data_IF_294145750113
#
_entry.id   IF_294145750113
#
_cell.length_a   1.000
_cell.length_b   1.000
_cell.length_c   1.000
_cell.angle_alpha   90.00
_cell.angle_beta   90.00
_cell.angle_gamma   90.00
#
_symmetry.space_group_name_H-M   'P 1'
#
loop_
_entity.id
_entity.type
_entity.pdbx_description
1 polymer ?
#
# COMPACT_ATOMS: atom_id res chain seq x y z
N UNK A 1 -5.98 3.19 17.44
CA UNK A 1 -4.93 2.55 16.68
C UNK A 1 -5.96 1.07 16.47
N UNK A 2 -7.23 1.03 15.97
CA UNK A 2 -8.13 0.05 15.92
C UNK A 2 -8.18 -0.27 14.47
N UNK A 3 -7.85 0.13 13.46
CA UNK A 3 -7.56 0.40 12.33
C UNK A 3 -6.73 -0.72 11.26
N UNK A 4 -5.80 -1.37 12.07
CA UNK A 4 -4.42 -2.01 11.75
C UNK A 4 -5.13 -3.51 11.30
N UNK A 5 -6.07 -3.82 11.55
CA UNK A 5 -6.56 -5.25 11.21
C UNK A 5 -7.16 -5.57 9.74
N UNK A 6 -6.80 -6.44 9.17
CA UNK A 6 -7.16 -6.70 8.04
C UNK A 6 -7.71 -8.14 7.87
N UNK A 7 -8.93 -8.22 6.78
CA UNK A 7 -9.90 -9.53 6.98
C UNK A 7 -9.66 -10.15 5.80
N UNK A 8 -8.99 -11.45 6.17
CA UNK A 8 -8.62 -12.38 4.66
C UNK A 8 -9.83 -13.81 5.08
N UNK A 9 -9.93 -13.96 3.76
CA UNK A 9 -10.50 -14.95 3.17
C UNK A 9 -10.38 -16.12 2.51
N UNK A 10 -10.99 -17.47 2.80
CA UNK A 10 -10.18 -18.59 1.53
C UNK A 10 -9.16 -18.97 2.27
N UNK A 11 -9.04 -20.75 1.97
CA UNK A 11 -7.85 -21.64 2.98
C UNK A 11 -6.58 -20.63 1.79
N UNK A 12 -6.68 -21.11 0.51
CA UNK A 12 -5.10 -20.52 -0.01
C UNK A 12 -5.68 -20.79 -1.71
N UNK A 13 -5.45 -19.41 -2.11
CA UNK A 13 -4.87 -17.90 -1.61
C UNK A 13 -5.70 -17.33 -0.90
N UNK A 14 -4.90 -16.39 0.11
CA UNK A 14 -5.59 -15.61 0.73
C UNK A 14 -6.49 -14.37 0.20
N UNK A 15 -7.57 -14.08 -0.19
CA UNK A 15 -8.55 -13.53 -0.33
C UNK A 15 -8.32 -12.16 0.43
N UNK A 16 -8.09 -10.78 -0.05
CA UNK A 16 -8.22 -9.36 1.14
C UNK A 16 -9.23 -8.88 0.57
N UNK A 17 -10.46 -8.69 1.79
CA UNK A 17 -11.59 -7.92 1.73
C UNK A 17 -11.27 -6.06 1.87
N UNK A 18 -12.18 -5.80 1.02
CA UNK A 18 -12.26 -3.83 1.13
C UNK A 18 -12.96 -4.01 2.28
N UNK A 19 -12.67 -3.13 3.33
CA UNK A 19 -13.04 -2.70 4.32
C UNK A 19 -14.61 -1.79 4.16
N UNK A 20 -14.50 -1.03 2.99
CA UNK A 20 -16.24 -0.74 2.74
C UNK A 20 -17.23 -1.85 3.16
N UNK A 21 -17.13 -3.03 2.68
CA UNK A 21 -17.73 -3.65 2.34
C UNK A 21 -18.08 -4.51 3.84
N UNK A 22 -17.10 -3.95 4.62
CA UNK A 22 -17.43 -4.14 6.59
C UNK A 22 -17.98 -3.29 7.28
N UNK A 23 -18.48 -2.18 6.28
CA UNK A 23 -19.37 -1.11 7.12
C UNK A 23 -17.72 0.18 7.63
N UNK A 24 -16.84 -0.12 7.26
CA UNK A 24 -15.32 0.36 8.07
C UNK A 24 -15.11 -0.45 9.25
N UNK A 25 -15.68 -1.49 9.83
CA UNK A 25 -15.25 -1.95 11.12
C UNK A 25 -14.83 -3.37 11.04
N UNK A 26 -13.46 -3.71 11.10
CA UNK A 26 -13.16 -5.11 10.32
C UNK A 26 -13.20 -6.13 11.47
N UNK A 27 -13.08 -5.69 12.94
CA UNK A 27 -13.36 -6.43 14.11
C UNK A 27 -14.41 -7.00 14.34
N UNK A 28 -16.02 -6.28 14.30
CA UNK A 28 -17.01 -6.60 14.37
C UNK A 28 -17.63 -7.73 12.87
N UNK A 29 -17.43 -7.50 11.68
CA UNK A 29 -18.45 -7.53 10.76
C UNK A 29 -17.35 -8.95 9.90
N UNK A 30 -16.06 -9.05 10.02
CA UNK A 30 -15.37 -9.92 9.22
C UNK A 30 -15.88 -11.28 10.33
N UNK A 31 -16.71 -11.98 9.87
CA UNK A 31 -16.68 -13.06 10.65
C UNK A 31 -17.83 -13.86 9.87
N UNK A 32 -17.75 -15.16 9.51
CA UNK A 32 -18.25 -16.16 8.78
C UNK A 32 -20.42 -16.20 8.68
N UNK A 33 -20.52 -15.36 10.06
CA UNK A 33 -22.25 -15.30 10.46
C UNK A 33 -22.80 -14.92 9.37
N UNK A 34 -23.86 -15.67 9.14
CA UNK A 34 -24.73 -15.12 8.08
C UNK A 34 -25.92 -13.62 8.93
N UNK A 35 -25.89 -13.90 10.22
CA UNK A 35 -26.96 -12.56 10.84
C UNK A 35 -25.58 -11.85 12.06
N UNK A 36 -25.93 -10.59 11.84
CA UNK A 36 -25.25 -9.51 12.63
C UNK A 36 -26.17 -8.86 13.24
N UNK A 37 -26.28 -8.32 14.92
CA UNK A 37 -26.78 -7.45 15.60
C UNK A 37 -26.09 -6.07 15.49
N UNK A 38 -26.99 -5.51 15.21
CA UNK A 38 -27.05 -4.28 14.93
C UNK A 38 -27.77 -3.43 16.20
N UNK A 39 -27.18 -3.07 17.13
CA UNK A 39 -28.14 -2.62 18.50
C UNK A 39 -29.38 -3.86 18.39
N UNK A 40 -30.34 -3.70 18.97
CA UNK A 40 -31.63 -4.36 19.12
C UNK A 40 -32.16 -5.15 17.32
N UNK A 41 -31.49 -5.15 16.41
CA UNK A 41 -31.99 -5.80 15.58
C UNK A 41 -30.84 -6.73 14.47
N UNK A 42 -31.38 -7.47 14.20
CA UNK A 42 -30.88 -8.98 13.37
C UNK A 42 -31.05 -8.14 12.12
N UNK A 43 -29.94 -8.68 11.17
CA UNK A 43 -29.34 -8.05 10.34
C UNK A 43 -28.58 -8.81 9.29
N UNK A 44 -28.75 -9.11 8.12
CA UNK A 44 -27.47 -9.84 7.52
C UNK A 44 -26.10 -9.28 7.16
N UNK A 45 -25.06 -10.21 7.89
CA UNK A 45 -23.93 -9.28 8.10
C UNK A 45 -23.64 -9.05 6.70
N UNK A 46 -22.75 -7.48 6.69
CA UNK A 46 -22.27 -7.05 5.63
C UNK A 46 -21.15 -8.31 4.61
N UNK A 47 -19.88 -8.95 5.18
CA UNK A 47 -19.39 -10.04 4.73
C UNK A 47 -20.56 -11.03 3.80
N UNK A 48 -21.22 -11.85 4.44
CA UNK A 48 -22.21 -12.43 4.09
C UNK A 48 -22.99 -12.22 3.08
N UNK A 49 -23.52 -10.68 2.71
CA UNK A 49 -24.11 -10.30 2.33
C UNK A 49 -23.95 -9.68 0.94
N UNK A 50 -22.21 -9.65 0.86
CA UNK A 50 -21.52 -9.29 0.16
C UNK A 50 -21.05 -10.74 -1.25
N UNK A 51 -20.72 -11.43 -0.27
CA UNK A 51 -20.31 -12.80 -1.28
C UNK A 51 -21.50 -13.86 -1.41
N UNK A 52 -22.47 -13.78 -0.94
CA UNK A 52 -23.30 -14.80 -1.20
C UNK A 52 -24.96 -13.47 -1.67
N UNK A 53 -24.72 -12.51 -2.03
CA UNK A 53 -25.76 -12.05 -2.99
C UNK A 53 -27.06 -12.62 -2.71
N UNK A 54 -27.91 -12.19 -1.88
CA UNK A 54 -29.31 -12.85 -1.10
C UNK A 54 -30.35 -12.91 -2.13
N UNK A 55 -30.04 -14.19 -2.72
CA UNK A 55 -31.87 -14.69 -3.03
C UNK A 55 -31.96 -15.95 -3.01
N UNK A 56 -32.94 -16.61 -1.94
CA UNK A 56 -33.46 -18.44 -1.72
C UNK A 56 -32.88 -19.14 -0.81
N UNK A 57 -32.98 -20.00 -0.45
CA UNK A 57 -32.44 -21.17 0.63
C UNK A 57 -31.28 -21.88 0.27
N UNK A 58 -30.82 -21.48 -1.16
CA UNK A 58 -29.69 -22.59 -1.40
C UNK A 58 -28.50 -22.40 -1.35
N UNK A 59 -27.77 -23.29 -0.73
CA UNK A 59 -26.28 -22.60 -0.25
C UNK A 59 -25.40 -21.78 -0.74
N UNK A 60 -24.74 -21.53 -0.05
CA UNK A 60 -24.17 -20.30 -0.58
C UNK A 60 -22.83 -21.05 -1.64
N UNK A 61 -22.47 -20.29 -3.18
CA UNK A 61 -21.63 -20.93 -3.97
C UNK A 61 -20.22 -20.96 -3.72
N UNK A 62 -19.91 -20.25 -2.12
CA UNK A 62 -18.72 -19.85 -2.52
C UNK A 62 -18.69 -20.32 -0.74
N UNK A 63 -18.82 -21.25 -0.64
CA UNK A 63 -19.23 -21.93 0.96
C UNK A 63 -17.29 -22.09 1.45
N UNK A 64 -16.53 -22.07 0.73
CA UNK A 64 -14.77 -22.00 1.14
C UNK A 64 -14.23 -20.94 1.57
N UNK A 65 -14.67 -19.73 1.03
CA UNK A 65 -14.90 -18.41 1.23
C UNK A 65 -15.31 -18.02 3.03
N UNK A 66 -16.26 -18.79 3.17
CA UNK A 66 -16.55 -18.41 4.51
C UNK A 66 -16.42 -19.51 5.79
N UNK A 67 -15.96 -20.75 5.63
CA UNK A 67 -15.67 -21.69 5.84
C UNK A 67 -13.97 -20.90 6.54
N UNK A 68 -13.30 -20.45 6.09
CA UNK A 68 -11.90 -20.02 6.10
C UNK A 68 -11.66 -18.38 6.47
N UNK A 69 -12.67 -17.22 7.08
CA UNK A 69 -12.50 -16.21 7.78
C UNK A 69 -11.62 -15.89 8.68
N UNK A 70 -10.27 -15.74 8.51
CA UNK A 70 -9.60 -15.20 9.51
C UNK A 70 -9.23 -13.32 9.85
N UNK A 71 -9.28 -12.79 10.92
CA UNK A 71 -8.56 -11.48 11.43
C UNK A 71 -7.11 -11.38 11.36
N UNK A 72 -6.67 -10.73 10.69
CA UNK A 72 -5.00 -10.74 11.28
C UNK A 72 -5.12 -9.36 11.05
N UNK A 73 -4.03 -8.73 12.02
CA UNK A 73 -3.09 -7.67 12.64
C UNK A 73 -2.39 -7.24 10.94
N UNK A 74 -2.72 -6.18 9.69
CA UNK A 74 -2.17 -5.55 8.99
C UNK A 74 -0.57 -4.88 9.06
N UNK A 75 -0.56 -4.93 10.41
CA UNK A 75 1.06 -3.85 10.88
C UNK A 75 1.51 -5.04 11.96
N UNK A 76 1.13 -5.85 12.09
CA UNK A 76 2.45 -6.62 13.45
C UNK A 76 3.20 -6.21 13.99
N UNK A 77 4.13 -4.85 13.53
CA UNK A 77 5.14 -4.50 13.84
C UNK A 77 6.53 -5.03 13.17
N UNK A 78 7.86 -4.76 13.83
CA UNK A 78 9.50 -5.61 13.30
C UNK A 78 8.91 -7.11 13.55
N UNK A 79 9.01 -7.89 13.01
CA UNK A 79 9.17 -9.72 13.06
C UNK A 79 9.84 -9.99 11.96
N UNK A 80 10.99 -10.82 12.04
CA UNK A 80 11.66 -11.29 11.46
C UNK A 80 11.26 -12.57 10.41
N UNK A 81 10.09 -12.82 10.49
CA UNK A 81 8.79 -13.86 10.43
C UNK A 81 8.60 -12.94 8.67
N UNK A 82 7.66 -12.09 9.28
CA UNK A 82 7.23 -11.43 8.22
C UNK A 82 7.90 -11.17 7.22
N UNK A 83 9.29 -10.79 6.96
CA UNK A 83 10.42 -10.47 6.24
C UNK A 83 10.50 -11.71 5.45
N UNK A 84 10.62 -12.94 5.23
CA UNK A 84 10.71 -13.93 4.81
C UNK A 84 9.47 -14.03 4.29
N UNK A 85 8.14 -13.76 4.80
CA UNK A 85 7.11 -13.97 3.90
C UNK A 85 6.76 -12.78 2.24
N UNK A 86 7.63 -11.49 2.62
CA UNK A 86 7.76 -10.62 2.02
C UNK A 86 8.89 -10.79 0.84
N UNK A 87 9.82 -11.70 1.26
CA UNK A 87 10.62 -11.92 0.19
C UNK A 87 10.72 -12.45 -1.07
N UNK A 88 9.03 -13.24 -1.69
CA UNK A 88 9.30 -13.79 -2.95
C UNK A 88 8.72 -12.64 -3.85
N UNK A 89 8.63 -12.80 -4.83
CA UNK A 89 7.99 -11.58 -6.07
C UNK A 89 6.17 -12.04 -6.04
N UNK A 90 5.16 -11.12 -6.05
CA UNK A 90 3.57 -11.65 -6.58
C UNK A 90 3.36 -10.70 -7.36
N UNK A 91 3.93 -10.62 -8.59
CA UNK A 91 3.65 -10.19 -9.93
C UNK A 91 1.85 -10.32 -10.28
N UNK A 92 1.15 -9.77 -10.99
CA UNK A 92 -0.18 -9.96 -10.90
C UNK A 92 -0.84 -9.14 -11.90
N UNK A 93 -1.90 -9.90 -13.17
CA UNK A 93 -2.51 -8.95 -13.87
C UNK A 93 -3.38 -8.07 -13.43
N UNK A 94 -4.18 -6.99 -14.36
CA UNK A 94 -5.48 -6.71 -13.70
C UNK A 94 -6.30 -7.70 -13.51
N UNK A 95 -7.65 -7.29 -12.42
CA UNK A 95 -8.28 -8.01 -11.67
C UNK A 95 -7.81 -9.38 -11.37
N UNK A 96 -6.52 -9.35 -11.03
CA UNK A 96 -6.41 -10.65 -10.41
C UNK A 96 -5.92 -10.55 -8.58
N UNK A 97 -6.12 -11.59 -7.82
CA UNK A 97 -5.57 -11.49 -6.72
C UNK A 97 -4.04 -11.63 -6.13
N UNK A 98 -3.62 -13.23 -6.69
CA UNK A 98 -2.82 -13.55 -6.83
C UNK A 98 -2.48 -14.20 -8.15
N UNK A 99 -1.14 -14.39 -8.62
CA UNK A 99 -0.91 -14.85 -9.92
C UNK A 99 -1.92 -15.95 -10.41
N UNK A 100 -2.32 -15.83 -11.83
CA UNK A 100 -3.89 -16.48 -12.12
C UNK A 100 -5.13 -17.11 -11.85
N UNK A 101 -5.02 -15.96 -10.17
CA UNK A 101 -6.36 -15.79 -9.93
C UNK A 101 -6.79 -14.84 -9.56
N UNK A 102 -8.18 -14.82 -10.73
CA UNK A 102 -9.26 -13.37 -10.84
C UNK A 102 -10.18 -13.63 -9.40
N UNK A 103 -10.15 -12.42 -8.92
CA UNK A 103 -10.57 -11.75 -8.15
C UNK A 103 -12.01 -10.87 -8.22
N UNK A 104 -13.00 -11.06 -7.35
CA UNK A 104 -14.02 -10.83 -7.60
C UNK A 104 -13.83 -8.86 -6.89
N UNK A 105 -14.14 -7.70 -7.75
CA UNK A 105 -13.51 -6.39 -7.50
C UNK A 105 -14.48 -6.12 -6.63
N UNK A 106 -15.84 -6.65 -6.45
CA UNK A 106 -17.19 -6.14 -5.94
C UNK A 106 -16.98 -6.04 -4.07
N UNK A 107 -16.01 -6.98 -3.84
CA UNK A 107 -15.99 -7.25 -2.51
C UNK A 107 -14.19 -7.19 -2.05
N UNK A 108 -13.54 -7.70 -3.23
CA UNK A 108 -11.54 -8.41 -3.04
C UNK A 108 -11.36 -6.82 -3.17
N UNK A 109 -10.13 -7.04 -2.91
CA UNK A 109 -8.26 -6.48 -3.15
C UNK A 109 -8.65 -6.85 -4.32
N UNK A 110 -8.62 -6.22 -5.71
CA UNK A 110 -7.84 -6.56 -6.86
C UNK A 110 -6.76 -6.02 -7.51
N UNK A 111 -5.60 -6.59 -7.75
CA UNK A 111 -4.53 -5.73 -8.74
C UNK A 111 -5.83 -4.71 -10.15
N UNK A 112 -5.21 -3.65 -10.30
CA UNK A 112 -5.62 -3.13 -10.91
C UNK A 112 -4.88 -2.74 -12.48
N UNK A 113 -3.79 -2.88 -12.40
CA UNK A 113 -2.91 -2.82 -13.55
C UNK A 113 -1.59 -4.16 -13.60
N UNK A 114 -1.60 -4.00 -14.27
CA UNK A 114 -0.45 -5.30 -14.44
C UNK A 114 0.89 -4.87 -14.27
N UNK A 115 1.35 -5.68 -13.28
CA UNK A 115 2.68 -5.94 -12.75
C UNK A 115 3.50 -6.61 -13.17
N UNK A 116 4.99 -6.31 -13.97
CA UNK A 116 6.27 -7.00 -13.92
C UNK A 116 7.16 -6.32 -13.60
N UNK A 117 8.24 -6.60 -13.17
CA UNK A 117 9.61 -6.27 -12.84
C UNK A 117 9.65 -5.07 -13.72
N UNK A 118 9.83 -5.25 -15.19
CA UNK A 118 10.54 -3.55 -15.82
C UNK A 118 9.15 -2.58 -15.52
N UNK A 119 8.04 -2.67 -15.03
CA UNK A 119 7.12 -1.64 -15.02
C UNK A 119 7.72 -0.93 -14.20
N UNK A 120 7.95 -1.98 -12.39
CA UNK A 120 8.22 -1.88 -11.24
C UNK A 120 9.27 -0.73 -11.27
N UNK A 121 10.19 -1.27 -12.21
CA UNK A 121 11.68 -0.15 -12.33
C UNK A 121 11.26 0.99 -13.18
N UNK A 122 10.55 0.94 -14.39
CA UNK A 122 9.92 2.30 -15.00
C UNK A 122 9.33 3.17 -13.64
N UNK A 123 8.42 2.77 -12.93
CA UNK A 123 7.69 3.22 -11.89
C UNK A 123 8.90 4.10 -11.19
N UNK A 124 9.68 3.30 -10.49
CA UNK A 124 11.03 3.51 -9.28
C UNK A 124 11.97 4.64 -9.84
N UNK A 125 12.34 4.72 -11.32
CA UNK A 125 12.89 5.50 -12.27
C UNK A 125 13.49 6.90 -11.87
N UNK A 126 11.78 7.82 -11.82
CA UNK A 126 12.02 9.01 -11.13
C UNK A 126 12.72 9.27 -10.07
N UNK A 127 12.19 8.45 -9.08
CA UNK A 127 12.92 8.74 -7.69
C UNK A 127 14.57 8.57 -7.44
N UNK A 128 15.16 8.27 -8.63
CA UNK A 128 16.91 8.50 -8.49
C UNK A 128 17.40 9.35 -9.42
N UNK A 129 16.29 10.14 -10.30
CA UNK A 129 16.33 11.25 -11.00
C UNK A 129 16.83 12.26 -10.28
N UNK A 130 17.37 13.52 -11.12
CA UNK A 130 17.79 14.92 -10.40
C UNK A 130 19.22 15.33 -9.49
N UNK A 131 19.78 14.34 -9.95
CA UNK A 131 21.74 13.84 -9.64
C UNK A 131 21.82 15.29 -10.14
N UNK A 132 21.51 16.12 -10.88
CA UNK A 132 21.99 17.27 -11.81
C UNK A 132 21.71 18.80 -10.70
N UNK A 133 20.50 18.24 -9.65
CA UNK A 133 20.38 19.91 -8.93
C UNK A 133 21.50 20.58 -8.16
N UNK A 134 22.40 19.50 -8.44
CA UNK A 134 23.84 20.15 -7.51
C UNK A 134 24.46 21.44 -8.41
N UNK A 135 24.37 20.88 -9.76
CA UNK A 135 25.10 22.34 -10.43
C UNK A 135 24.79 23.48 -10.75
N UNK A 136 23.41 23.21 -10.72
CA UNK A 136 22.58 24.35 -10.80
C UNK A 136 23.03 25.99 -9.46
N UNK A 137 23.77 25.66 -8.65
CA UNK A 137 24.47 27.06 -7.45
C UNK A 137 25.53 26.43 -7.94
N UNK A 138 26.30 26.10 -9.14
CA UNK A 138 27.72 26.18 -8.86
C UNK A 138 28.77 27.45 -8.82
N UNK A 139 27.66 28.52 -9.23
CA UNK A 139 28.29 29.18 -9.84
C UNK A 139 28.70 30.58 -8.13
N UNK A 140 27.89 29.69 -6.72
CA UNK A 140 27.99 30.53 -5.49
C UNK A 140 28.91 29.35 -4.46
N UNK A 141 29.72 28.89 -5.62
CA UNK A 141 30.62 27.78 -4.86
C UNK A 141 32.18 28.82 -4.35
N UNK A 142 32.75 28.46 -3.40
CA UNK A 142 34.18 29.05 -3.48
C UNK A 142 34.98 27.65 -4.01
N UNK A 143 34.78 26.52 -4.08
CA UNK A 143 35.22 25.58 -5.22
C UNK A 143 34.40 24.42 -5.83
N UNK A 144 34.07 25.17 -6.86
CA UNK A 144 32.94 23.94 -7.39
C UNK A 144 33.66 23.05 -8.18
N UNK A 145 34.95 22.98 -8.73
CA UNK A 145 35.70 21.98 -8.93
C UNK A 145 35.62 20.67 -8.06
N UNK A 146 35.67 20.95 -7.17
CA UNK A 146 35.86 20.17 -5.75
C UNK A 146 34.19 19.90 -4.94
N UNK A 147 33.94 20.35 -5.18
CA UNK A 147 32.58 20.93 -4.00
C UNK A 147 31.02 20.11 -4.86
N UNK A 148 31.08 20.31 -6.23
CA UNK A 148 29.86 19.47 -7.27
C UNK A 148 30.58 17.51 -6.89
N UNK A 149 31.54 17.25 -7.30
CA UNK A 149 31.59 15.97 -7.19
C UNK A 149 31.20 15.21 -6.19
N UNK A 150 32.28 15.74 -4.50
CA UNK A 150 32.09 15.42 -3.37
C UNK A 150 30.10 15.61 -2.84
N UNK A 151 30.09 16.60 -3.49
CA UNK A 151 27.90 16.84 -2.73
C UNK A 151 27.22 15.74 -3.62
N UNK A 152 27.14 15.60 -4.98
CA UNK A 152 26.90 14.57 -5.37
C UNK A 152 26.87 13.43 -4.78
N UNK A 153 28.11 12.93 -4.75
CA UNK A 153 28.36 11.44 -4.46
C UNK A 153 27.69 11.19 -2.92
N UNK A 154 27.79 12.05 -1.84
CA UNK A 154 27.27 12.10 -1.07
C UNK A 154 26.18 12.20 -0.52
N UNK A 155 25.04 12.90 -1.57
CA UNK A 155 24.27 12.92 -2.36
C UNK A 155 23.29 11.43 -2.26
N UNK A 156 23.58 10.89 -3.01
CA UNK A 156 23.75 9.62 -4.12
C UNK A 156 23.64 7.98 -2.51
N UNK A 157 24.67 8.37 -1.78
CA UNK A 157 25.27 7.38 -0.62
C UNK A 157 23.99 7.69 0.10
N UNK A 158 24.11 8.85 1.01
CA UNK A 158 22.82 9.34 1.36
C UNK A 158 20.93 8.47 1.14
N UNK A 159 20.78 9.40 0.20
CA UNK A 159 19.51 8.54 -0.54
C UNK A 159 19.35 7.06 -0.76
N UNK A 160 20.13 6.41 -1.07
CA UNK A 160 20.59 4.80 -1.48
C UNK A 160 20.49 4.44 -0.07
N UNK A 161 20.91 4.36 0.82
CA UNK A 161 20.78 3.95 2.36
C UNK A 161 19.34 4.54 2.62
N UNK A 162 18.82 5.39 2.63
CA UNK A 162 17.18 5.48 3.28
C UNK A 162 16.69 4.74 2.47
N UNK A 163 16.73 4.61 0.69
CA UNK A 163 15.56 4.15 0.09
C UNK A 163 15.64 2.36 0.57
N UNK A 164 17.16 1.94 0.42
CA UNK A 164 17.03 0.65 1.11
C UNK A 164 16.37 -0.02 2.52
N UNK A 165 16.76 1.05 3.25
CA UNK A 165 16.32 1.02 4.63
C UNK A 165 14.81 0.75 4.81
N UNK A 166 14.04 1.87 4.07
CA UNK A 166 12.63 1.84 3.99
C UNK A 166 12.05 0.19 3.29
N UNK A 167 12.86 -0.44 2.52
CA UNK A 167 12.33 -1.74 1.76
C UNK A 167 12.41 -2.72 2.54
N UNK A 168 13.47 -2.56 3.97
CA UNK A 168 13.58 -3.44 4.50
C UNK A 168 12.92 -3.62 5.51
N UNK A 169 12.17 -1.89 6.13
CA UNK A 169 11.29 -2.11 7.01
C UNK A 169 10.19 -2.04 6.81
N UNK A 170 9.48 -1.45 5.93
CA UNK A 170 8.46 -1.83 5.17
C UNK A 170 8.31 -3.36 5.09
N UNK A 171 8.60 -4.45 4.44
CA UNK A 171 9.08 -5.53 4.15
C UNK A 171 8.88 -6.62 5.66
N UNK A 172 9.49 -6.03 6.51
CA UNK A 172 9.44 -6.61 8.22
C UNK A 172 8.00 -6.20 9.36
N UNK A 173 7.71 -5.01 9.01
CA UNK A 173 6.61 -4.32 9.58
C UNK A 173 5.32 -4.61 9.41
N UNK A 174 5.27 -5.05 7.85
CA UNK A 174 3.95 -5.07 7.43
C UNK A 174 3.30 -6.33 6.75
N UNK A 175 2.12 -6.99 6.82
CA UNK A 175 1.38 -8.04 5.89
C UNK A 175 1.88 -7.68 4.41
N UNK A 176 1.93 -9.08 3.95
CA UNK A 176 2.51 -9.21 2.24
C UNK A 176 0.88 -8.86 1.36
N UNK A 177 -0.10 -9.04 1.67
CA UNK A 177 -1.47 -8.61 1.27
C UNK A 177 -1.88 -7.16 1.63
N UNK A 178 -1.49 -6.59 2.78
CA UNK A 178 -1.98 -5.26 2.87
C UNK A 178 -0.76 -4.33 1.84
N UNK A 179 0.48 -4.69 1.55
CA UNK A 179 1.80 -3.69 1.05
C UNK A 179 0.78 -3.82 -0.43
N UNK A 180 0.07 -4.93 -0.90
CA UNK A 180 -0.31 -5.31 -2.28
C UNK A 180 -1.82 -4.18 -2.78
N UNK A 181 -1.91 -3.77 -1.27
CA UNK A 181 -3.11 -2.40 -1.83
C UNK A 181 -2.59 -1.24 -1.82
N UNK A 182 -3.04 -0.60 -2.92
CA UNK A 182 -2.28 0.56 -3.36
C UNK A 182 -3.21 1.95 -2.83
N UNK A 183 -4.41 1.64 -2.02
CA UNK A 183 -5.10 2.71 -2.03
C UNK A 183 -5.71 2.08 -0.31
N UNK A 184 -4.97 1.55 0.34
CA UNK A 184 -5.96 0.75 1.31
C UNK A 184 -7.33 0.60 1.57
N UNK A 185 -7.80 0.53 0.52
CA UNK A 185 -9.38 -0.02 0.63
C UNK A 185 -9.30 -1.36 1.44
N UNK A 186 -8.73 -1.54 2.03
CA UNK A 186 -8.55 -2.98 3.52
C UNK A 186 -8.56 -2.19 4.64
N UNK A 187 -7.50 -1.28 4.60
CA UNK A 187 -7.87 -0.16 5.73
C UNK A 187 -8.05 1.55 5.60
N UNK A 188 -9.73 1.22 5.60
CA UNK A 188 -10.32 2.86 5.29
C UNK A 188 -9.80 3.72 4.73
N UNK A 189 -9.20 3.43 3.50
CA UNK A 189 -8.69 4.22 2.53
C UNK A 189 -7.79 5.48 2.87
N UNK A 190 -6.67 4.20 4.26
CA UNK A 190 -5.47 5.06 4.40
C UNK A 190 -4.33 4.92 3.87
N UNK A 191 -3.20 5.68 4.01
CA UNK A 191 -2.23 5.06 3.18
C UNK A 191 -1.20 4.38 3.77
N UNK A 192 -0.88 2.80 3.55
CA UNK A 192 0.06 2.26 4.02
C UNK A 192 0.96 2.67 5.26
N UNK A 193 1.56 3.36 4.30
CA UNK A 193 2.84 4.02 4.74
C UNK A 193 2.49 5.27 6.33
N UNK A 194 1.46 6.17 5.88
CA UNK A 194 0.76 6.93 6.43
C UNK A 194 0.50 5.85 8.21
N UNK A 195 -0.22 4.92 7.75
CA UNK A 195 -0.47 3.99 9.24
C UNK A 195 0.65 3.65 9.90
N UNK A 196 1.94 3.82 9.45
CA UNK A 196 2.93 3.57 10.36
C UNK A 196 3.62 4.57 10.88
N UNK A 197 3.22 5.79 10.81
CA UNK A 197 3.38 6.87 11.48
C UNK A 197 3.62 7.31 12.66
N UNK A 198 4.38 7.57 13.52
CA UNK A 198 4.31 8.47 14.71
C UNK A 198 5.11 9.64 14.84
N UNK A 199 4.19 10.61 15.85
CA UNK A 199 2.98 9.78 16.31
C UNK A 199 1.29 9.87 15.36
N UNK A 200 1.22 10.33 14.52
CA UNK A 200 0.25 10.84 13.98
C UNK A 200 0.46 10.35 11.88
N UNK A 201 -0.60 10.15 11.59
CA UNK A 201 -0.66 9.51 10.16
C UNK A 201 -0.42 11.10 9.26
N UNK A 202 -1.34 11.88 9.94
CA UNK A 202 -1.02 13.28 9.12
C UNK A 202 -0.14 14.40 9.05
N UNK A 203 0.69 13.29 9.51
CA UNK A 203 2.28 14.16 9.53
C UNK A 203 2.73 13.42 7.82
N UNK A 204 2.31 12.30 7.60
CA UNK A 204 3.29 12.07 6.19
C UNK A 204 2.51 12.35 4.92
N UNK A 205 1.17 12.69 5.11
CA UNK A 205 0.09 13.18 4.31
C UNK A 205 0.31 14.88 4.03
N UNK A 206 0.41 15.55 4.76
CA UNK A 206 0.37 16.92 4.73
C UNK A 206 2.04 17.01 4.06
N UNK A 207 3.35 16.50 4.49
CA UNK A 207 4.77 16.40 4.65
C UNK A 207 4.60 15.98 3.31
N UNK A 208 3.85 14.76 2.42
CA UNK A 208 3.89 14.46 1.02
C UNK A 208 3.25 15.46 0.33
N UNK A 209 2.07 15.85 0.99
CA UNK A 209 1.69 17.48 -0.45
C UNK A 209 2.07 18.68 -0.29
N UNK A 210 2.51 18.58 0.97
CA UNK A 210 4.04 20.18 0.85
C UNK A 210 5.28 19.77 0.10
N UNK A 211 5.72 18.89 -0.08
CA UNK A 211 6.82 18.46 -0.83
C UNK A 211 6.83 18.09 -2.47
N UNK A 212 5.58 17.95 -2.94
CA UNK A 212 5.37 17.21 -4.13
C UNK A 212 4.91 18.82 -5.11
N UNK A 213 4.30 19.47 -4.19
CA UNK A 213 3.96 20.93 -4.35
C UNK A 213 5.30 21.97 -4.75
N UNK A 214 6.19 21.61 -3.94
CA UNK A 214 7.68 22.23 -3.79
C UNK A 214 8.60 21.67 -4.94
N UNK A 215 8.50 20.58 -5.41
CA UNK A 215 8.90 19.88 -6.03
C UNK A 215 8.58 20.05 -7.50
N UNK A 216 7.40 20.42 -7.77
CA UNK A 216 6.47 20.62 -8.91
C UNK A 216 6.74 22.43 -9.47
N UNK A 217 6.23 23.09 -8.33
CA UNK A 217 7.07 24.52 -8.54
C UNK A 217 8.67 25.00 -8.84
N UNK A 218 9.44 23.86 -8.22
CA UNK A 218 11.17 23.86 -8.27
C UNK A 218 11.00 23.49 -10.09
N UNK A 219 10.39 22.54 -10.47
CA UNK A 219 10.10 21.98 -12.35
C UNK A 219 9.63 23.29 -13.09
N UNK A 220 8.43 23.90 -12.74
CA UNK A 220 7.96 25.16 -13.27
C UNK A 220 8.58 26.19 -13.76
N UNK A 221 9.75 26.66 -12.51
CA UNK A 221 10.33 27.78 -12.80
C UNK A 221 12.00 27.24 -12.93
N UNK A 222 12.31 26.25 -13.09
CA UNK A 222 13.35 25.49 -13.78
C UNK A 222 13.54 25.55 -15.17
N UNK A 223 12.42 25.15 -15.45
CA UNK A 223 12.48 25.21 -16.98
C UNK A 223 12.17 26.66 -17.93
N UNK A 224 11.61 27.31 -17.35
CA UNK A 224 11.57 28.72 -17.85
C UNK A 224 13.04 29.37 -17.49
N UNK A 225 13.99 29.17 -17.23
CA UNK A 225 15.08 29.41 -16.77
C UNK A 225 16.44 28.96 -17.79
N UNK A 226 16.19 28.14 -19.13
CA UNK A 226 16.74 27.90 -19.58
C UNK A 226 16.92 28.33 -21.05
N UNK A 227 14.93 29.27 -21.42
CA UNK A 227 14.60 29.96 -22.61
C UNK A 227 15.65 31.63 -22.84
N UNK A 228 16.19 31.73 -21.97
CA UNK A 228 17.14 33.14 -22.36
C UNK A 228 18.40 32.85 -22.52
#
# INVERSE_FOLDING_TARGET
MESDHICLVGSNPSHLIKSSVLNNDVMTYCRPDKWCYEGNKTKLCPLYSSICNKSTNTLCSKNDYIENVRIEQGIPGLKNWQLSENFNSHYRREGEIERDIKGDSSFEVVAQEITTFLILVGIYFPSVTGIMAGSNRSGDLRDPSRSIPRGTIAAIITTSIIYLSNVIFLASCTHSSLLRDKFGDSINKQLVVAALAWPNKWIIMIGAFCSTVGAGLQTLTGNDAYDE
#
